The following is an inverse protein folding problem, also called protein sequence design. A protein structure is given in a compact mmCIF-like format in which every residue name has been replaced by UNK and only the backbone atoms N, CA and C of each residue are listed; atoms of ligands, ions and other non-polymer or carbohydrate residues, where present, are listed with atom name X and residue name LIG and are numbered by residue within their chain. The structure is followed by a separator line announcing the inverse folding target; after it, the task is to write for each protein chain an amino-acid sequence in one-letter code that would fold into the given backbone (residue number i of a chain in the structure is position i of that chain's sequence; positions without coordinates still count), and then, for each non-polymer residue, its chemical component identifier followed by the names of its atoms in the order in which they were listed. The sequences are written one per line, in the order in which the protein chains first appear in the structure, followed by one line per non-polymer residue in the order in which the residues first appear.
data_IF_601950737685
#
_entry.id   IF_601950737685
#
_cell.length_a   1.000
_cell.length_b   1.000
_cell.length_c   1.000
_cell.angle_alpha   90.00
_cell.angle_beta   90.00
_cell.angle_gamma   90.00
#
_symmetry.space_group_name_H-M   'P 1'
#
loop_
_entity.id
_entity.type
_entity.pdbx_description
1 polymer ?
#
# COMPACT_ATOMS: atom_id res chain seq x y z
N UNK A 1 -29.29 -6.09 -18.78
CA UNK A 1 -30.15 -5.37 -17.93
C UNK A 1 -30.63 -5.80 -16.45
N UNK A 2 -31.74 -6.98 -16.12
CA UNK A 2 -32.07 -7.75 -15.32
C UNK A 2 -31.45 -8.38 -14.00
N UNK A 3 -30.10 -8.44 -14.94
CA UNK A 3 -29.16 -8.98 -13.50
C UNK A 3 -28.66 -8.11 -12.68
N UNK A 4 -28.62 -6.58 -13.22
CA UNK A 4 -28.09 -5.47 -12.72
C UNK A 4 -29.02 -4.82 -11.97
N UNK A 5 -30.13 -4.94 -12.35
CA UNK A 5 -31.34 -4.59 -11.50
C UNK A 5 -31.30 -5.81 -10.17
N UNK A 6 -31.19 -7.23 -10.47
CA UNK A 6 -31.20 -7.64 -9.28
C UNK A 6 -29.75 -7.41 -8.28
N UNK A 7 -28.74 -7.37 -9.02
CA UNK A 7 -27.53 -7.23 -8.06
C UNK A 7 -27.56 -5.70 -7.49
N UNK A 8 -28.53 -4.65 -7.72
CA UNK A 8 -28.68 -3.59 -7.07
C UNK A 8 -29.82 -3.62 -6.17
N UNK A 9 -30.83 -4.41 -6.39
CA UNK A 9 -31.67 -4.36 -5.35
C UNK A 9 -31.68 -5.39 -4.27
N UNK A 10 -30.30 -6.51 -4.59
CA UNK A 10 -29.57 -7.48 -3.66
C UNK A 10 -28.80 -6.82 -2.40
N UNK A 11 -27.94 -5.45 -3.10
CA UNK A 11 -27.45 -4.83 -2.56
C UNK A 11 -28.29 -3.56 -1.43
N UNK A 12 -29.44 -3.35 -2.10
CA UNK A 12 -30.34 -2.63 -1.19
C UNK A 12 -30.96 -3.38 -0.01
N UNK A 13 -31.23 -4.27 -0.08
CA UNK A 13 -31.68 -5.66 0.93
C UNK A 13 -30.53 -5.50 1.89
N UNK A 14 -29.21 -6.20 1.29
CA UNK A 14 -28.56 -6.58 2.15
C UNK A 14 -27.97 -5.46 3.23
N UNK A 15 -28.48 -3.62 2.54
CA UNK A 15 -27.98 -2.81 3.41
C UNK A 15 -28.88 -2.53 4.73
N UNK A 16 -30.26 -2.95 4.16
CA UNK A 16 -31.47 -2.76 5.20
C UNK A 16 -30.88 -3.51 6.24
N UNK A 17 -30.35 -4.67 6.37
CA UNK A 17 -29.65 -6.03 7.33
C UNK A 17 -28.52 -5.54 8.22
N UNK A 18 -27.74 -5.03 7.35
CA UNK A 18 -26.29 -4.54 7.65
C UNK A 18 -25.96 -3.17 8.93
N UNK A 19 -25.46 -3.29 9.62
CA UNK A 19 -24.71 -2.15 10.36
C UNK A 19 -24.39 -1.13 9.42
N UNK A 20 -24.37 0.20 9.08
CA UNK A 20 -23.82 1.17 7.85
C UNK A 20 -22.43 0.95 8.51
N UNK A 21 -22.17 0.86 9.76
CA UNK A 21 -20.70 0.55 10.50
C UNK A 21 -19.85 -0.43 9.92
N UNK A 22 -20.14 -1.44 9.16
CA UNK A 22 -19.19 -2.75 8.59
C UNK A 22 -18.65 -2.65 7.58
N UNK A 23 -19.73 -2.00 6.56
CA UNK A 23 -19.37 -2.24 4.95
C UNK A 23 -18.72 -0.67 4.62
N UNK A 24 -17.25 -1.00 4.20
CA UNK A 24 -15.82 0.02 3.73
C UNK A 24 -15.86 0.46 2.77
N UNK A 25 -17.02 -0.46 1.63
CA UNK A 25 -16.83 -0.33 0.10
C UNK A 25 -17.63 -1.10 -0.23
N UNK A 26 -18.79 -0.43 -1.55
CA UNK A 26 -19.30 -1.58 -2.54
C UNK A 26 -19.09 -1.41 -3.60
N UNK A 27 -18.56 -2.55 -4.36
CA UNK A 27 -18.28 -2.47 -5.66
C UNK A 27 -19.56 -3.50 -6.53
N UNK A 28 -19.81 -3.49 -7.74
CA UNK A 28 -20.07 -4.06 -8.56
C UNK A 28 -19.47 -4.33 -9.72
N UNK A 29 -18.73 -5.92 -9.57
CA UNK A 29 -18.71 -6.71 -10.95
C UNK A 29 -19.49 -6.87 -11.90
N UNK A 30 -19.72 -6.41 -13.29
CA UNK A 30 -20.35 -6.90 -14.25
C UNK A 30 -19.34 -8.03 -15.00
N UNK A 31 -19.80 -9.13 -15.49
CA UNK A 31 -18.61 -10.05 -16.09
C UNK A 31 -20.13 -10.39 -16.91
N UNK A 32 -20.03 -10.12 -18.53
CA UNK A 32 -20.78 -10.72 -19.32
C UNK A 32 -20.19 -10.32 -21.15
N UNK A 33 -20.40 -11.42 -21.78
CA UNK A 33 -19.88 -11.27 -23.42
C UNK A 33 -20.92 -10.48 -24.02
N UNK A 34 -21.78 -9.51 -23.37
CA UNK A 34 -22.44 -8.66 -23.93
C UNK A 34 -23.69 -9.12 -25.28
N UNK A 35 -23.87 -10.96 -25.50
CA UNK A 35 -24.54 -11.27 -26.58
C UNK A 35 -25.73 -11.57 -26.02
N UNK A 36 -26.41 -10.90 -25.27
CA UNK A 36 -28.02 -11.07 -25.79
C UNK A 36 -28.86 -10.54 -26.32
N UNK A 37 -30.03 -11.15 -26.77
CA UNK A 37 -30.84 -10.55 -27.52
C UNK A 37 -31.96 -9.60 -27.41
N UNK A 38 -31.25 -8.55 -28.03
CA UNK A 38 -32.05 -7.27 -27.19
C UNK A 38 -33.39 -6.92 -28.75
N UNK A 39 -34.60 -7.05 -28.20
CA UNK A 39 -35.88 -6.72 -28.81
C UNK A 39 -36.44 -5.32 -28.95
N UNK A 40 -36.50 -5.22 -29.97
CA UNK A 40 -36.28 -3.84 -30.65
C UNK A 40 -37.38 -2.94 -29.85
N UNK A 41 -38.43 -3.65 -29.39
CA UNK A 41 -39.81 -3.20 -28.37
C UNK A 41 -39.47 -2.75 -27.28
N UNK A 42 -37.76 -3.60 -26.70
CA UNK A 42 -37.19 -3.02 -25.48
C UNK A 42 -36.70 -1.62 -25.26
N UNK A 43 -36.19 -0.76 -26.54
CA UNK A 43 -35.41 0.31 -26.29
C UNK A 43 -35.66 1.19 -25.68
N UNK A 44 -36.92 1.83 -25.82
CA UNK A 44 -37.77 2.54 -24.94
C UNK A 44 -37.74 2.28 -23.11
N UNK A 45 -37.77 1.42 -22.79
CA UNK A 45 -38.33 0.61 -21.57
C UNK A 45 -36.59 0.18 -20.54
N UNK A 46 -35.98 0.09 -21.91
CA UNK A 46 -33.78 -0.29 -21.35
C UNK A 46 -33.47 1.16 -21.03
N UNK A 47 -34.01 2.18 -21.63
CA UNK A 47 -33.83 3.72 -21.30
C UNK A 47 -34.25 4.12 -20.10
N UNK A 48 -35.28 3.93 -19.42
CA UNK A 48 -35.79 4.07 -18.29
C UNK A 48 -35.24 3.17 -17.23
N UNK A 49 -34.98 1.74 -17.53
CA UNK A 49 -34.43 0.86 -16.59
C UNK A 49 -33.18 1.08 -16.54
N UNK A 50 -32.02 1.76 -17.43
CA UNK A 50 -30.91 1.93 -17.67
C UNK A 50 -30.60 3.74 -16.63
N UNK A 51 -31.65 4.16 -16.82
CA UNK A 51 -31.48 5.53 -15.43
C UNK A 51 -31.67 5.08 -14.53
N UNK A 52 -33.19 4.09 -13.86
CA UNK A 52 -33.66 3.47 -12.79
C UNK A 52 -31.56 3.14 -12.47
N UNK A 53 -31.18 2.00 -12.63
CA UNK A 53 -29.73 1.49 -12.62
C UNK A 53 -29.05 2.75 -12.14
N UNK A 54 -29.00 3.67 -13.30
CA UNK A 54 -27.47 5.07 -12.72
C UNK A 54 -27.98 5.29 -11.41
N UNK A 55 -29.62 5.70 -11.15
CA UNK A 55 -30.01 6.12 -9.95
C UNK A 55 -29.37 5.55 -8.62
N UNK A 56 -30.10 4.29 -9.07
CA UNK A 56 -30.04 3.23 -7.65
C UNK A 56 -28.28 3.18 -7.17
N UNK A 57 -27.28 3.28 -8.42
CA UNK A 57 -26.25 3.50 -8.20
C UNK A 57 -25.13 4.14 -7.40
N UNK A 58 -25.89 5.65 -7.88
CA UNK A 58 -25.38 6.73 -7.33
C UNK A 58 -25.89 6.84 -5.89
N UNK A 59 -27.47 6.52 -5.69
CA UNK A 59 -27.65 6.66 -4.04
C UNK A 59 -27.01 5.67 -3.25
N UNK A 60 -26.92 4.58 -4.13
CA UNK A 60 -25.73 3.73 -3.22
C UNK A 60 -24.38 3.93 -3.30
N UNK A 61 -23.81 4.68 -3.82
CA UNK A 61 -22.39 4.80 -4.23
C UNK A 61 -21.54 4.23 -4.68
N UNK A 62 -21.39 3.23 -5.21
CA UNK A 62 -21.46 1.73 -6.09
C UNK A 62 -20.01 2.26 -6.56
N UNK A 63 -19.07 1.45 -6.58
CA UNK A 63 -18.43 1.32 -7.74
C UNK A 63 -18.77 0.61 -8.99
N UNK A 64 -18.69 0.60 -9.68
CA UNK A 64 -19.00 0.01 -10.80
C UNK A 64 -17.95 -0.07 -11.88
N UNK A 65 -17.70 -1.48 -11.94
CA UNK A 65 -16.61 -2.09 -13.15
C UNK A 65 -17.16 -3.18 -14.00
N UNK A 66 -17.24 -3.24 -15.20
CA UNK A 66 -17.46 -4.32 -16.35
C UNK A 66 -16.43 -4.89 -17.12
N UNK A 67 -16.20 -6.21 -17.27
CA UNK A 67 -15.39 -6.61 -18.13
C UNK A 67 -16.48 -7.34 -19.28
N UNK A 68 -15.98 -7.24 -20.21
CA UNK A 68 -16.46 -7.75 -21.32
C UNK A 68 -15.83 -7.71 -22.93
N UNK A 69 -16.16 -8.15 -23.94
CA UNK A 69 -15.49 -7.98 -25.07
C UNK A 69 -14.69 -6.65 -25.63
N UNK A 70 -13.85 -6.61 -26.42
CA UNK A 70 -13.40 -4.82 -26.66
C UNK A 70 -14.62 -4.12 -27.42
N UNK A 71 -14.80 -3.26 -26.22
CA UNK A 71 -15.51 -1.78 -26.68
C UNK A 71 -14.91 -0.70 -27.35
N UNK A 72 -15.09 -0.34 -28.70
CA UNK A 72 -14.24 0.65 -29.73
C UNK A 72 -14.99 2.04 -29.01
N UNK A 73 -15.84 2.06 -28.10
CA UNK A 73 -16.28 3.44 -27.78
C UNK A 73 -15.65 4.07 -26.75
N UNK A 74 -13.96 3.82 -26.32
CA UNK A 74 -13.39 5.10 -25.46
C UNK A 74 -12.16 5.56 -26.31
N UNK A 75 -12.64 6.10 -27.43
CA UNK A 75 -11.49 6.84 -28.08
C UNK A 75 -12.60 8.56 -27.97
N UNK A 76 -12.03 8.98 -26.70
CA UNK A 76 -12.45 10.25 -26.79
C UNK A 76 -11.65 10.97 -28.18
N UNK A 77 -12.35 12.07 -28.43
CA UNK A 77 -11.81 12.32 -29.63
C UNK A 77 -10.43 13.23 -29.44
N UNK A 78 -9.51 12.75 -30.02
CA UNK A 78 -8.26 13.69 -30.02
C UNK A 78 -7.70 13.60 -31.61
N UNK A 79 -7.86 14.40 -32.50
CA UNK A 79 -7.11 14.13 -33.72
C UNK A 79 -6.60 13.45 -34.15
N UNK A 80 -6.95 12.57 -35.40
CA UNK A 80 -6.35 12.14 -36.37
C UNK A 80 -6.01 13.27 -37.49
N UNK A 81 -4.75 13.70 -37.25
CA UNK A 81 -3.70 13.73 -38.52
C UNK A 81 -3.64 12.62 -39.35
N UNK A 82 -3.70 12.34 -40.33
CA UNK A 82 -3.33 11.45 -41.08
C UNK A 82 -1.62 11.28 -40.89
N UNK A 83 -1.07 10.16 -40.63
CA UNK A 83 0.16 9.97 -40.60
C UNK A 83 0.85 8.44 -40.51
N UNK A 84 0.88 7.97 -41.56
CA UNK A 84 1.68 6.36 -42.09
C UNK A 84 2.31 6.06 -40.83
N UNK A 85 2.20 4.63 -40.38
CA UNK A 85 2.65 3.33 -39.79
C UNK A 85 2.53 2.29 -40.26
N UNK A 86 3.35 1.38 -41.18
CA UNK A 86 3.47 0.43 -42.15
C UNK A 86 3.75 -0.40 -40.87
N UNK A 87 3.27 -1.88 -40.93
CA UNK A 87 4.20 -2.94 -40.28
C UNK A 87 3.95 -3.68 -39.14
N UNK A 88 3.40 -5.09 -39.48
CA UNK A 88 3.21 -6.00 -38.51
C UNK A 88 1.69 -6.04 -37.88
N UNK A 89 1.08 -7.21 -37.65
CA UNK A 89 1.05 -8.23 -38.02
C UNK A 89 -0.34 -8.64 -37.88
N UNK A 90 -0.90 -9.49 -38.94
CA UNK A 90 -2.35 -10.14 -39.01
C UNK A 90 -3.81 -9.51 -38.78
N UNK A 91 -4.76 -8.95 -39.18
CA UNK A 91 -6.06 -9.07 -39.09
C UNK A 91 -6.49 -9.86 -39.65
N UNK A 92 -7.80 -10.53 -38.95
CA UNK A 92 -8.37 -11.29 -39.71
C UNK A 92 -9.76 -10.25 -40.74
N UNK A 93 -10.03 -10.46 -41.79
CA UNK A 93 -10.86 -10.29 -42.31
C UNK A 93 -12.16 -9.89 -42.06
N UNK A 94 -12.41 -8.76 -42.68
CA UNK A 94 -13.88 -8.10 -42.29
C UNK A 94 -14.94 -9.37 -42.85
N UNK A 95 -15.24 -9.79 -42.09
CA UNK A 95 -16.94 -10.73 -42.25
C UNK A 95 -17.84 -9.60 -42.43
N UNK A 96 -19.12 -10.21 -42.97
CA UNK A 96 -19.97 -8.99 -43.12
C UNK A 96 -20.44 -8.99 -41.58
N UNK A 97 -20.94 -8.12 -41.23
CA UNK A 97 -21.42 -8.16 -39.76
C UNK A 97 -22.48 -9.22 -39.47
N UNK A 98 -22.32 -10.06 -38.40
CA UNK A 98 -23.16 -10.96 -37.93
C UNK A 98 -24.66 -10.15 -37.45
N UNK A 99 -25.34 -10.59 -37.37
CA UNK A 99 -27.02 -10.33 -36.30
C UNK A 99 -26.19 -10.14 -34.77
N UNK A 100 -25.72 -11.02 -34.15
CA UNK A 100 -24.45 -11.00 -32.93
C UNK A 100 -23.49 -9.88 -32.99
N UNK A 101 -23.19 -9.54 -33.74
CA UNK A 101 -22.65 -7.79 -34.04
C UNK A 101 -23.16 -7.16 -34.05
N UNK A 102 -24.36 -7.04 -34.68
CA UNK A 102 -25.32 -5.94 -33.88
C UNK A 102 -25.98 -5.46 -32.72
N UNK A 103 -26.30 -6.83 -32.18
CA UNK A 103 -26.79 -6.82 -30.75
C UNK A 103 -25.85 -6.87 -29.78
N UNK A 104 -24.13 -7.05 -30.21
CA UNK A 104 -23.12 -6.94 -29.44
C UNK A 104 -23.16 -5.37 -29.64
N UNK A 105 -22.99 -4.37 -30.40
CA UNK A 105 -22.99 -3.11 -30.57
C UNK A 105 -24.13 -2.33 -29.80
N UNK A 106 -25.39 -2.43 -29.97
CA UNK A 106 -26.80 -1.89 -28.93
C UNK A 106 -26.15 -2.66 -27.10
N UNK A 107 -25.77 -3.28 -27.56
CA UNK A 107 -25.57 -3.81 -25.87
C UNK A 107 -24.30 -2.93 -25.18
N UNK A 108 -23.35 -2.67 -25.98
CA UNK A 108 -21.64 -1.76 -25.64
C UNK A 108 -22.26 -0.56 -25.69
N UNK A 109 -23.14 -0.08 -26.36
CA UNK A 109 -23.82 1.50 -26.06
C UNK A 109 -24.65 2.00 -24.94
N UNK A 110 -25.35 0.85 -24.57
CA UNK A 110 -26.31 1.08 -23.31
C UNK A 110 -25.07 0.87 -22.07
N UNK A 111 -24.56 -0.18 -22.24
CA UNK A 111 -22.96 -0.42 -21.08
C UNK A 111 -22.10 1.35 -20.72
N UNK A 112 -21.98 1.78 -22.26
CA UNK A 112 -21.33 2.78 -22.18
C UNK A 112 -21.61 4.24 -21.92
N UNK A 113 -23.11 4.27 -21.80
CA UNK A 113 -24.01 5.18 -21.57
C UNK A 113 -24.00 5.08 -20.00
N UNK A 114 -24.03 3.73 -18.98
CA UNK A 114 -24.19 3.86 -18.12
C UNK A 114 -22.82 3.93 -17.26
N UNK A 115 -22.19 3.36 -18.23
CA UNK A 115 -20.46 3.51 -17.08
C UNK A 115 -19.95 4.86 -17.27
N UNK A 116 -20.50 6.01 -18.17
CA UNK A 116 -20.40 7.25 -18.30
C UNK A 116 -20.85 7.69 -17.51
N UNK A 117 -22.28 7.71 -16.98
CA UNK A 117 -22.85 8.28 -15.97
C UNK A 117 -22.72 8.06 -14.34
N UNK A 118 -21.98 6.80 -14.41
CA UNK A 118 -21.65 6.42 -12.82
C UNK A 118 -20.14 6.30 -12.54
N UNK A 119 -19.61 7.25 -13.66
CA UNK A 119 -18.02 7.27 -13.43
C UNK A 119 -17.15 5.78 -13.31
N UNK A 120 -17.99 4.61 -14.23
CA UNK A 120 -17.48 3.17 -13.65
C UNK A 120 -16.54 2.78 -15.12
N UNK A 121 -15.86 1.72 -14.88
CA UNK A 121 -14.72 1.59 -15.76
C UNK A 121 -14.61 0.40 -16.63
N UNK A 122 -14.74 0.43 -17.83
CA UNK A 122 -14.57 -1.01 -18.56
C UNK A 122 -13.69 -1.44 -19.28
N UNK A 123 -13.14 -2.82 -18.69
CA UNK A 123 -12.27 -3.72 -19.09
C UNK A 123 -12.34 -4.36 -20.09
N UNK A 124 -11.59 -5.15 -21.34
CA UNK A 124 -11.64 -5.61 -21.94
C UNK A 124 -11.21 -7.12 -21.53
N UNK A 125 -11.27 -8.37 -21.99
CA UNK A 125 -10.26 -9.73 -21.12
C UNK A 125 -9.47 -9.46 -21.40
N UNK A 126 -8.61 -8.91 -22.68
CA UNK A 126 -7.71 -8.87 -23.04
C UNK A 126 -6.67 -8.24 -21.59
N UNK A 127 -7.26 -6.99 -21.28
CA UNK A 127 -6.78 -5.62 -20.12
C UNK A 127 -7.02 -6.48 -18.98
N UNK A 128 -8.16 -7.16 -18.43
CA UNK A 128 -8.43 -7.39 -17.09
C UNK A 128 -7.26 -8.46 -16.46
N UNK A 129 -7.19 -9.56 -17.56
CA UNK A 129 -6.32 -10.58 -17.33
C UNK A 129 -5.04 -10.05 -16.47
N UNK A 130 -3.85 -9.48 -17.29
CA UNK A 130 -3.20 -8.76 -16.94
C UNK A 130 -2.95 -8.33 -15.22
N UNK A 131 -4.24 -7.25 -15.41
CA UNK A 131 -4.80 -6.78 -13.77
C UNK A 131 -4.92 -7.83 -12.66
N UNK A 132 -5.81 -8.84 -13.01
CA UNK A 132 -6.04 -9.68 -12.14
C UNK A 132 -4.99 -10.54 -11.60
N UNK A 133 -4.53 -11.10 -12.70
CA UNK A 133 -2.53 -11.78 -12.67
C UNK A 133 -1.91 -11.31 -10.99
N UNK A 134 -1.74 -10.07 -11.08
CA UNK A 134 -1.41 -9.44 -9.86
C UNK A 134 -2.68 -9.51 -8.87
N UNK A 135 -1.93 -9.92 -7.46
CA UNK A 135 -3.16 -9.49 -6.41
C UNK A 135 -3.78 -8.20 -6.20
N UNK A 136 -4.62 -8.10 -6.40
CA UNK A 136 -5.54 -6.41 -6.09
C UNK A 136 -5.56 -6.27 -4.83
N UNK A 137 -5.29 -5.99 -3.72
CA UNK A 137 -5.26 -6.14 -2.34
C UNK A 137 -6.47 -4.70 -1.94
N UNK A 138 -7.15 -5.27 -1.00
CA UNK A 138 -8.11 -4.81 -0.57
C UNK A 138 -7.68 -3.09 -0.34
N UNK A 139 -8.11 -2.58 -0.63
CA UNK A 139 -7.98 -0.79 -0.40
C UNK A 139 -8.29 -0.56 0.78
N UNK A 140 -7.43 -0.55 2.27
CA UNK A 140 -7.47 -0.26 3.33
C UNK A 140 -7.07 1.26 3.65
N UNK A 141 -8.17 1.84 4.47
CA UNK A 141 -8.09 3.34 5.24
C UNK A 141 -6.79 3.32 5.77
N UNK A 142 -5.50 4.28 5.13
CA UNK A 142 -4.02 4.46 5.07
C UNK A 142 -3.80 5.12 6.86
N UNK A 143 -3.77 5.20 8.17
CA UNK A 143 -4.03 5.79 9.11
C UNK A 143 -2.40 6.84 9.41
N UNK A 144 -2.77 7.91 9.28
CA UNK A 144 -1.76 8.94 8.70
C UNK A 144 -1.19 9.28 10.49
N UNK A 145 0.27 9.23 10.55
CA UNK A 145 1.10 9.90 11.85
C UNK A 145 0.88 10.88 12.00
N UNK A 146 1.02 11.93 13.16
CA UNK A 146 0.70 13.31 13.06
C UNK A 146 2.26 13.17 13.94
N UNK A 147 2.97 13.88 13.48
CA UNK A 147 4.31 14.48 13.69
C UNK A 147 4.19 16.47 13.49
N UNK A 148 5.04 16.94 14.24
CA UNK A 148 5.32 18.36 14.40
C UNK A 148 6.89 18.21 13.76
N UNK A 149 7.02 19.17 12.28
CA UNK A 149 8.10 19.06 12.27
C UNK A 149 8.59 20.37 12.70
N UNK A 150 9.68 20.80 13.43
CA UNK A 150 10.76 21.58 14.30
C UNK A 150 11.62 22.32 13.69
N UNK A 151 11.20 23.17 13.03
CA UNK A 151 12.07 24.32 12.27
C UNK A 151 12.69 24.87 13.04
N UNK A 152 14.16 24.70 13.44
CA UNK A 152 14.42 25.31 14.86
C UNK A 152 14.24 25.19 16.57
N UNK A 153 13.98 26.52 16.84
CA UNK A 153 13.38 26.14 17.97
C UNK A 153 12.02 26.43 18.58
N UNK A 154 11.87 27.69 17.58
CA UNK A 154 10.52 28.99 17.38
C UNK A 154 9.51 28.13 16.45
N UNK A 155 9.95 27.57 15.40
CA UNK A 155 8.52 27.03 14.51
C UNK A 155 8.68 26.01 14.24
N UNK A 156 7.19 25.25 14.71
CA UNK A 156 6.42 24.08 14.55
C UNK A 156 5.48 23.94 13.39
N UNK A 157 5.98 22.94 12.44
CA UNK A 157 4.35 22.88 11.65
C UNK A 157 4.04 21.25 11.82
N UNK A 158 3.25 21.49 11.63
CA UNK A 158 1.95 20.15 12.09
C UNK A 158 2.02 19.32 10.54
N UNK A 159 2.45 17.85 10.80
CA UNK A 159 2.75 17.54 9.26
C UNK A 159 1.66 15.96 10.07
N UNK A 160 1.14 14.83 8.65
CA UNK A 160 0.34 13.89 8.99
C UNK A 160 1.44 12.71 8.04
N UNK A 161 1.93 12.08 8.06
CA UNK A 161 3.07 11.03 7.60
C UNK A 161 1.95 9.76 7.01
N UNK A 162 1.85 9.30 5.85
CA UNK A 162 1.27 8.09 5.11
C UNK A 162 2.28 7.61 4.15
N UNK A 163 2.72 6.31 4.88
CA UNK A 163 2.97 5.41 4.13
C UNK A 163 2.76 4.69 2.67
N UNK A 164 3.50 5.68 1.69
CA UNK A 164 2.95 5.31 0.14
C UNK A 164 3.51 4.00 -0.15
N UNK A 165 4.94 3.44 0.10
CA UNK A 165 5.40 2.50 -0.21
C UNK A 165 5.69 1.08 0.63
N UNK A 166 4.97 0.33 0.97
CA UNK A 166 4.87 -0.59 1.75
C UNK A 166 4.99 -2.12 1.25
N UNK A 167 5.81 -3.12 1.50
CA UNK A 167 5.97 -4.08 0.84
C UNK A 167 5.30 -4.91 1.55
N UNK A 168 4.01 -5.66 1.02
CA UNK A 168 2.75 -6.45 1.36
C UNK A 168 3.45 -7.64 1.80
N UNK A 169 3.82 -7.56 3.22
CA UNK A 169 3.91 -8.76 4.52
C UNK A 169 3.05 -9.88 4.53
N UNK A 170 3.07 -10.65 3.45
CA UNK A 170 1.98 -11.37 3.52
C UNK A 170 2.44 -12.43 4.96
N UNK A 171 1.87 -11.91 6.69
CA UNK A 171 2.33 -12.82 7.68
C UNK A 171 1.22 -14.11 7.70
N UNK A 172 1.61 -14.90 6.89
CA UNK A 172 1.03 -15.78 7.20
C UNK A 172 1.51 -17.15 8.01
N UNK A 173 0.76 -17.10 9.41
CA UNK A 173 1.76 -17.70 10.79
C UNK A 173 1.16 -19.19 10.41
N UNK A 174 2.23 -20.19 9.89
CA UNK A 174 1.87 -21.10 9.61
C UNK A 174 1.86 -22.23 10.82
N UNK A 175 0.89 -22.95 11.78
CA UNK A 175 1.70 -23.73 12.59
C UNK A 175 2.23 -25.03 12.10
N UNK A 176 3.01 -25.23 13.18
CA UNK A 176 3.82 -26.49 13.07
C UNK A 176 2.75 -28.10 13.49
N UNK A 177 2.54 -28.66 12.64
CA UNK A 177 2.03 -29.58 12.75
C UNK A 177 2.47 -31.00 12.67
N UNK A 178 2.41 -31.83 13.75
CA UNK A 178 3.03 -33.31 13.40
C UNK A 178 2.26 -33.80 12.11
N UNK A 179 2.74 -34.57 11.10
CA UNK A 179 2.13 -35.02 10.46
C UNK A 179 1.38 -37.15 11.19
N UNK A 180 1.72 -37.55 11.27
CA UNK A 180 1.06 -38.58 12.53
C UNK A 180 -0.26 -38.29 13.40
N UNK A 181 0.13 -37.43 14.43
CA UNK A 181 -0.55 -37.50 15.35
C UNK A 181 -1.07 -35.93 14.94
N UNK A 182 -1.18 -35.59 14.26
CA UNK A 182 -2.03 -34.12 13.91
C UNK A 182 -2.29 -33.06 14.86
N UNK A 183 -0.88 -33.33 15.74
CA UNK A 183 -1.06 -32.27 17.43
C UNK A 183 -0.10 -30.75 16.84
N UNK A 184 -0.32 -29.60 17.43
CA UNK A 184 0.85 -29.12 17.41
C UNK A 184 1.88 -28.99 17.84
N UNK A 185 3.03 -28.94 17.35
CA UNK A 185 4.68 -28.77 18.01
C UNK A 185 4.71 -27.55 18.18
N UNK A 186 5.25 -27.65 19.62
CA UNK A 186 5.77 -26.67 20.27
C UNK A 186 7.24 -26.70 19.97
N UNK A 187 7.83 -25.37 20.18
CA UNK A 187 9.65 -25.33 19.98
C UNK A 187 10.53 -25.45 21.13
N UNK A 188 10.87 -25.64 21.95
CA UNK A 188 11.73 -25.89 22.80
C UNK A 188 13.43 -25.92 22.79
N UNK A 189 13.91 -24.67 23.10
CA UNK A 189 15.08 -24.54 23.06
C UNK A 189 16.00 -25.03 24.33
N UNK A 190 17.20 -25.63 24.53
CA UNK A 190 17.84 -26.01 25.12
C UNK A 190 19.30 -25.78 24.98
N UNK A 191 19.86 -24.86 26.15
CA UNK A 191 21.60 -24.51 25.89
C UNK A 191 22.26 -25.50 26.49
N UNK A 192 23.34 -25.42 25.54
CA UNK A 192 24.44 -27.10 26.09
C UNK A 192 25.99 -26.17 26.39
N UNK A 193 27.02 -26.38 27.61
CA UNK A 193 27.90 -26.11 27.39
C UNK A 193 28.83 -26.64 26.03
N UNK A 194 29.34 -26.14 25.21
CA UNK A 194 30.56 -27.20 24.70
C UNK A 194 31.61 -27.39 25.17
N UNK A 195 31.57 -28.93 24.99
CA UNK A 195 33.29 -29.27 25.26
C UNK A 195 34.62 -29.28 24.36
N UNK A 196 35.06 -28.26 25.23
CA UNK A 196 36.95 -27.85 24.08
C UNK A 196 37.33 -27.35 24.56
N UNK A 197 36.74 -25.64 25.28
CA UNK A 197 36.97 -24.36 25.41
C UNK A 197 37.51 -24.35 27.23
N UNK A 198 38.38 -25.20 27.43
CA UNK A 198 39.21 -24.94 28.61
C UNK A 198 39.99 -23.93 29.02
N UNK A 199 39.50 -22.62 29.12
CA UNK A 199 40.51 -21.37 29.29
C UNK A 199 39.24 -20.36 30.39
N UNK A 200 39.33 -21.03 31.28
CA UNK A 200 39.32 -20.29 32.57
C UNK A 200 38.65 -21.24 33.55
N UNK A 201 39.48 -21.92 34.55
CA UNK A 201 39.68 -22.30 35.83
C UNK A 201 38.81 -21.58 37.08
N UNK A 202 37.68 -22.65 37.32
CA UNK A 202 37.38 -22.32 39.30
C UNK A 202 35.47 -22.96 38.74
N UNK A 203 35.92 -24.32 38.98
CA UNK A 203 35.02 -24.97 39.99
C UNK A 203 35.35 -26.50 40.31
N UNK A 204 35.81 -26.79 41.02
CA UNK A 204 36.16 -28.01 41.68
C UNK A 204 35.94 -29.54 40.96
N UNK A 205 36.56 -30.33 40.96
CA UNK A 205 36.56 -31.47 39.68
C UNK A 205 36.11 -32.62 40.20
N UNK A 206 34.65 -32.94 40.63
CA UNK A 206 33.78 -33.89 40.63
C UNK A 206 34.03 -34.53 39.41
N UNK A 207 34.99 -35.81 38.96
CA UNK A 207 35.18 -36.71 38.29
C UNK A 207 33.99 -37.21 38.28
N UNK A 208 32.72 -37.45 37.66
CA UNK A 208 31.83 -38.53 36.76
C UNK A 208 30.62 -37.68 35.91
N UNK A 209 31.06 -37.05 35.34
CA UNK A 209 30.16 -36.23 34.16
C UNK A 209 30.65 -36.10 33.41
N UNK A 210 31.39 -36.98 32.43
CA UNK A 210 31.59 -36.57 30.57
C UNK A 210 30.67 -36.70 30.01
N UNK A 211 29.33 -35.44 30.08
CA UNK A 211 28.53 -35.23 29.25
C UNK A 211 28.38 -33.87 29.07
N UNK A 212 27.51 -33.34 28.29
CA UNK A 212 27.29 -32.08 28.20
C UNK A 212 26.18 -31.64 29.01
N UNK A 213 26.87 -30.33 29.86
CA UNK A 213 26.31 -29.86 30.85
C UNK A 213 25.04 -29.13 30.72
N UNK A 214 24.13 -29.36 30.66
CA UNK A 214 22.69 -28.68 30.06
C UNK A 214 22.34 -27.37 31.54
N UNK A 215 22.42 -26.43 30.77
CA UNK A 215 22.51 -25.01 31.39
C UNK A 215 21.07 -24.40 31.60
N UNK A 216 20.43 -24.05 32.70
CA UNK A 216 19.11 -23.38 32.96
C UNK A 216 19.62 -21.87 32.18
N UNK A 217 18.36 -21.54 31.91
CA UNK A 217 18.54 -20.10 31.38
C UNK A 217 18.64 -18.69 32.03
N UNK A 218 18.73 -19.15 33.17
CA UNK A 218 18.88 -18.07 34.25
C UNK A 218 20.65 -17.87 34.57
N UNK A 219 21.36 -19.02 33.76
CA UNK A 219 22.90 -19.13 34.03
C UNK A 219 23.15 -18.89 32.92
N UNK A 220 23.07 -18.61 31.78
CA UNK A 220 22.65 -17.73 30.64
C UNK A 220 23.50 -15.78 30.58
N UNK A 221 24.10 -15.47 30.43
CA UNK A 221 24.02 -14.54 30.01
C UNK A 221 24.69 -13.94 28.55
N UNK A 222 23.48 -12.53 27.86
CA UNK A 222 24.20 -12.31 26.87
C UNK A 222 25.62 -11.77 26.56
N UNK A 223 26.73 -12.12 25.78
CA UNK A 223 28.03 -11.12 25.60
C UNK A 223 27.93 -11.02 23.99
N UNK A 224 28.58 -9.90 23.96
CA UNK A 224 28.93 -9.12 22.72
C UNK A 224 30.31 -9.29 22.32
N UNK A 225 31.03 -9.73 20.98
CA UNK A 225 32.19 -10.11 20.33
C UNK A 225 32.98 -8.69 20.32
N UNK A 226 33.45 -8.03 21.00
CA UNK A 226 34.13 -7.23 20.53
C UNK A 226 35.87 -7.30 19.95
N UNK A 227 36.05 -7.14 19.03
CA UNK A 227 37.35 -8.15 18.19
C UNK A 227 37.33 -9.56 18.78
N UNK A 228 38.29 -9.61 19.20
CA UNK A 228 38.77 -10.92 20.02
C UNK A 228 37.89 -11.29 21.20
N UNK A 229 37.25 -10.59 22.12
CA UNK A 229 37.14 -10.43 23.59
C UNK A 229 35.95 -11.04 23.62
N UNK A 230 34.87 -11.33 24.61
CA UNK A 230 34.18 -12.04 24.30
C UNK A 230 33.36 -10.62 25.77
N UNK A 231 32.39 -9.62 25.50
CA UNK A 231 32.12 -8.65 26.44
C UNK A 231 30.64 -9.39 27.08
N UNK A 232 30.81 -9.49 28.33
CA UNK A 232 29.37 -9.79 29.16
C UNK A 232 28.38 -8.20 29.00
N UNK A 233 26.89 -8.21 28.78
CA UNK A 233 26.57 -7.15 28.06
C UNK A 233 25.02 -7.73 29.00
N UNK A 234 24.96 -6.87 30.25
CA UNK A 234 23.48 -7.46 30.60
C UNK A 234 22.37 -6.42 30.35
N UNK A 235 21.24 -6.44 30.65
CA UNK A 235 19.98 -6.13 30.30
C UNK A 235 19.99 -4.29 31.37
N UNK A 236 20.46 -4.72 32.36
CA UNK A 236 20.84 -3.66 33.27
C UNK A 236 21.85 -2.66 32.81
N UNK A 237 22.86 -3.09 32.47
CA UNK A 237 23.96 -2.46 31.35
C UNK A 237 23.38 -1.52 30.21
N UNK A 238 22.50 -2.80 29.74
CA UNK A 238 21.76 -1.47 28.23
C UNK A 238 20.97 -0.29 28.58
N UNK A 239 20.43 -0.80 30.04
CA UNK A 239 19.45 0.92 30.22
C UNK A 239 20.06 1.65 31.14
N UNK A 240 21.13 1.32 31.22
CA UNK A 240 22.32 2.91 32.21
C UNK A 240 23.14 3.13 30.68
N UNK A 241 24.08 2.47 29.78
CA UNK A 241 24.59 2.70 29.19
C UNK A 241 24.21 2.63 27.25
N UNK A 242 22.81 1.92 27.33
CA UNK A 242 22.42 2.05 25.84
C UNK A 242 21.68 3.61 25.74
N UNK A 243 21.19 3.19 24.76
CA UNK A 243 20.65 4.91 23.99
C UNK A 243 19.64 5.30 24.75
N UNK A 244 19.77 6.73 24.80
CA UNK A 244 18.68 7.17 25.62
C UNK A 244 16.98 6.90 25.08
N UNK A 245 16.42 7.07 25.59
CA UNK A 245 14.83 6.47 24.56
C UNK A 245 14.39 8.65 24.54
N UNK A 246 14.00 8.91 23.16
CA UNK A 246 13.69 10.52 22.77
C UNK A 246 11.87 10.23 21.98
N UNK A 247 11.41 10.75 22.57
CA UNK A 247 9.96 10.49 22.20
C UNK A 247 10.19 11.20 20.77
N UNK A 248 8.71 11.12 20.51
CA UNK A 248 8.45 10.92 19.03
C UNK A 248 8.79 12.14 18.56
N UNK A 249 9.70 12.60 17.41
CA UNK A 249 10.10 13.82 17.01
C UNK A 249 10.41 13.87 15.40
N UNK A 250 10.24 15.18 14.99
CA UNK A 250 10.87 15.30 13.44
C UNK A 250 11.70 16.64 13.76
N UNK A 251 13.02 16.61 13.36
CA UNK A 251 13.62 17.72 13.90
C UNK A 251 14.81 17.95 12.29
N UNK A 252 14.04 19.60 11.67
CA UNK A 252 14.90 19.64 10.76
C UNK A 252 16.98 19.68 11.14
N UNK A 253 17.41 19.27 10.87
CA UNK A 253 18.79 19.32 10.82
C UNK A 253 19.50 20.04 9.80
N UNK A 254 19.14 19.63 8.66
CA UNK A 254 19.85 20.95 7.54
C UNK A 254 19.09 21.25 6.14
N UNK A 255 19.05 22.03 5.28
CA UNK A 255 18.51 21.70 3.80
C UNK A 255 19.98 21.48 3.14
N UNK A 256 19.42 20.70 2.59
CA UNK A 256 21.22 20.24 1.14
C UNK A 256 20.87 20.31 -0.54
N UNK A 257 21.51 20.72 -0.93
CA UNK A 257 20.74 20.78 -2.57
C UNK A 257 20.29 19.34 -3.11
N UNK A 258 19.05 19.55 -3.84
CA UNK A 258 19.13 18.08 -4.52
C UNK A 258 20.11 17.00 -5.32
N UNK A 259 20.90 18.15 -6.18
CA UNK A 259 22.09 17.20 -6.60
C UNK A 259 22.87 16.65 -5.38
N UNK A 260 22.86 17.05 -4.20
CA UNK A 260 23.85 16.67 -3.45
C UNK A 260 23.12 14.91 -2.90
N UNK A 261 22.14 14.46 -2.91
CA UNK A 261 21.42 13.35 -2.46
C UNK A 261 20.91 12.39 -3.57
N UNK A 262 22.03 11.43 -3.81
CA UNK A 262 21.93 10.34 -4.52
C UNK A 262 20.77 9.93 -4.48
N UNK A 263 20.83 8.55 -5.34
CA UNK A 263 18.87 8.08 -4.95
C UNK A 263 19.77 6.73 -4.21
N UNK A 264 21.32 6.33 -4.49
CA UNK A 264 21.71 5.30 -3.64
C UNK A 264 22.10 5.53 -1.87
N UNK A 265 21.65 6.89 -1.89
CA UNK A 265 22.09 7.00 -0.18
C UNK A 265 20.69 7.18 0.42
N UNK A 266 19.84 6.88 -0.27
CA UNK A 266 18.01 6.44 0.07
C UNK A 266 18.19 5.14 0.40
N UNK A 267 17.87 4.77 1.83
CA UNK A 267 17.90 3.57 2.25
C UNK A 267 16.40 2.98 2.44
N UNK A 268 15.99 1.55 2.38
CA UNK A 268 15.02 1.06 2.24
C UNK A 268 14.36 1.12 3.84
N UNK A 269 13.04 1.10 3.70
CA UNK A 269 11.97 1.55 5.17
C UNK A 269 10.68 2.36 4.13
N UNK A 270 10.46 2.14 3.10
CA UNK A 270 8.90 2.93 2.59
C UNK A 270 9.23 4.36 2.13
N UNK A 271 8.27 4.24 1.53
CA UNK A 271 7.89 5.98 0.71
C UNK A 271 7.05 6.83 1.67
N UNK A 272 7.27 7.91 2.29
CA UNK A 272 6.26 9.02 3.04
C UNK A 272 5.95 9.98 2.19
N UNK A 273 4.27 9.93 2.25
CA UNK A 273 3.56 11.09 2.20
C UNK A 273 3.51 12.17 3.32
N UNK A 274 4.10 13.29 3.16
CA UNK A 274 3.88 14.04 4.55
C UNK A 274 2.74 15.47 3.86
N UNK A 275 1.77 15.52 4.79
CA UNK A 275 0.73 15.93 4.26
C UNK A 275 0.13 17.10 5.44
N UNK A 276 -0.10 18.66 5.48
CA UNK A 276 -0.77 19.18 6.21
C UNK A 276 -2.04 18.60 6.96
N UNK A 277 -2.02 18.37 8.51
CA UNK A 277 -3.41 18.06 8.63
C UNK A 277 -4.69 18.62 7.94
N UNK A 278 -5.90 17.73 7.57
CA UNK A 278 -6.78 18.14 6.89
C UNK A 278 -7.64 19.61 7.65
N UNK A 279 -7.35 19.29 8.72
CA UNK A 279 -8.21 20.30 9.93
C UNK A 279 -7.18 21.67 10.03
N UNK A 280 -6.16 21.95 9.67
CA UNK A 280 -5.33 23.47 9.39
C UNK A 280 -4.97 23.53 8.90
N UNK A 281 -5.77 24.91 8.37
CA UNK A 281 -5.24 25.83 7.59
C UNK A 281 -4.16 26.79 7.65
N UNK A 282 -3.94 26.75 8.58
CA UNK A 282 -2.71 28.00 8.91
C UNK A 282 -1.42 26.83 8.87
N UNK A 283 -1.15 25.81 9.41
CA UNK A 283 -0.44 24.58 9.32
C UNK A 283 -0.45 24.62 7.18
N UNK A 284 -1.67 24.24 6.65
CA UNK A 284 -1.27 24.07 5.49
C UNK A 284 -0.75 25.06 4.67
N UNK A 285 -1.20 26.42 5.21
CA UNK A 285 -0.91 27.78 4.34
C UNK A 285 1.10 27.73 4.44
N UNK A 286 1.20 27.52 5.83
CA UNK A 286 3.00 27.65 6.27
C UNK A 286 3.75 26.43 5.47
N UNK A 287 3.10 25.04 5.28
CA UNK A 287 3.96 23.79 4.67
C UNK A 287 3.82 23.76 3.60
N UNK A 288 2.93 24.85 2.39
CA UNK A 288 2.48 25.10 1.16
C UNK A 288 3.83 26.08 1.40
N UNK A 289 4.04 26.92 1.99
CA UNK A 289 4.94 28.15 1.31
C UNK A 289 6.41 27.51 1.69
N UNK A 290 6.47 26.75 2.63
CA UNK A 290 7.60 25.86 2.63
C UNK A 290 8.08 24.68 1.28
N UNK A 291 7.20 24.30 0.91
CA UNK A 291 7.28 23.27 -0.20
C UNK A 291 7.97 24.32 -1.46
N UNK A 292 6.93 25.51 -1.62
CA UNK A 292 7.29 26.61 -3.02
C UNK A 292 8.97 26.71 -2.35
N UNK A 293 8.94 27.70 -1.33
CA UNK A 293 10.10 27.45 -1.47
C UNK A 293 11.44 26.40 -1.58
N UNK A 294 11.18 25.65 -0.99
CA UNK A 294 12.45 24.45 -1.48
C UNK A 294 12.44 24.56 -2.96
N UNK A 295 11.38 24.24 -3.44
CA UNK A 295 11.05 23.93 -5.12
C UNK A 295 11.73 25.12 -6.13
N UNK A 296 11.76 26.02 -5.53
CA UNK A 296 12.31 27.21 -6.09
C UNK A 296 13.58 27.49 -5.88
N UNK A 297 14.31 26.85 -4.59
CA UNK A 297 15.66 27.43 -4.18
C UNK A 297 16.12 25.46 -4.44
N UNK A 298 15.78 24.32 -5.61
CA UNK A 298 15.98 23.16 -5.67
C UNK A 298 16.59 22.63 -4.35
N UNK A 299 16.25 22.47 -3.37
CA UNK A 299 16.76 21.48 -1.81
C UNK A 299 15.52 21.02 -1.51
N UNK A 300 16.44 20.01 -0.41
CA UNK A 300 15.92 19.17 0.19
C UNK A 300 16.17 19.74 1.79
N UNK A 301 15.31 19.06 2.52
CA UNK A 301 14.88 19.44 4.31
C UNK A 301 15.32 17.92 5.04
N UNK A 302 16.94 17.60 5.53
CA UNK A 302 16.92 16.23 5.91
C UNK A 302 16.72 16.70 7.34
N UNK A 303 15.94 15.65 7.81
CA UNK A 303 14.95 15.81 9.00
C UNK A 303 15.86 14.67 10.21
N UNK A 304 16.00 14.56 11.49
CA UNK A 304 16.12 13.33 12.45
C UNK A 304 14.57 13.16 12.50
N UNK A 305 14.31 11.80 12.29
CA UNK A 305 13.19 11.46 12.22
C UNK A 305 12.94 9.92 13.43
N UNK A 306 12.31 10.34 14.57
CA UNK A 306 12.22 9.26 15.95
C UNK A 306 10.53 9.11 16.17
N UNK A 307 10.24 7.45 15.45
CA UNK A 307 8.83 7.05 15.59
C UNK A 307 8.00 7.27 16.43
N UNK A 308 9.02 6.47 18.07
CA UNK A 308 8.62 6.36 19.42
C UNK A 308 9.35 6.42 20.02
N UNK A 309 8.70 6.13 21.19
CA UNK A 309 10.00 5.97 22.39
C UNK A 309 10.72 4.91 22.49
N UNK A 310 10.01 3.52 21.67
CA UNK A 310 10.99 2.50 21.29
C UNK A 310 12.24 2.46 20.26
N UNK A 311 12.10 3.31 19.62
CA UNK A 311 12.72 3.45 18.06
C UNK A 311 13.91 4.21 18.17
N UNK A 312 14.59 3.71 17.68
CA UNK A 312 16.18 4.51 17.23
C UNK A 312 15.78 5.52 16.11
N UNK A 313 16.82 6.69 16.40
CA UNK A 313 16.71 7.61 15.31
C UNK A 313 17.54 7.66 14.32
N UNK A 314 16.34 7.82 13.35
CA UNK A 314 16.90 7.92 11.85
C UNK A 314 17.09 9.16 11.11
N UNK A 315 17.86 9.02 10.05
CA UNK A 315 17.46 9.97 9.22
C UNK A 315 16.93 10.07 8.34
N UNK A 316 15.62 10.78 8.11
CA UNK A 316 14.81 11.13 6.69
C UNK A 316 14.94 12.30 5.72
N UNK A 317 15.11 12.62 4.22
CA UNK A 317 15.17 13.73 3.42
C UNK A 317 14.15 13.68 2.71
N UNK A 318 13.04 15.09 3.10
CA UNK A 318 12.35 15.41 2.92
C UNK A 318 11.97 16.07 1.59
N UNK A 319 11.70 15.69 0.49
CA UNK A 319 11.44 16.26 -1.19
C UNK A 319 10.44 16.92 -1.48
N UNK A 320 10.58 18.11 -1.86
CA UNK A 320 9.21 18.98 -2.30
C UNK A 320 8.71 18.10 -3.82
N UNK A 321 7.45 18.20 -3.47
CA UNK A 321 6.63 17.36 -4.94
C UNK A 321 5.21 18.59 -4.82
N UNK A 322 4.60 18.85 -5.87
CA UNK A 322 3.36 19.19 -6.35
C UNK A 322 2.53 17.62 -7.07
N UNK A 323 0.88 17.39 -6.70
CA UNK A 323 0.63 16.34 -6.87
C UNK A 323 -0.16 16.91 -8.35
N UNK A 324 -0.35 15.73 -9.17
CA UNK A 324 -1.18 16.35 -10.36
C UNK A 324 -2.31 16.71 -10.15
N UNK A 325 -3.07 16.98 -8.85
CA UNK A 325 -4.30 17.45 -8.54
C UNK A 325 -3.76 18.80 -7.74
N UNK A 326 -2.92 19.61 -8.19
CA UNK A 326 -1.76 20.62 -7.19
C UNK A 326 -1.72 20.96 -6.29
N UNK A 327 -1.80 19.68 -5.27
CA UNK A 327 -1.39 19.71 -3.65
C UNK A 327 -0.42 19.65 -3.51
N UNK A 328 0.07 20.76 -3.01
CA UNK A 328 1.61 20.76 -2.34
C UNK A 328 2.20 20.15 -1.64
N UNK A 329 3.27 18.89 -1.54
CA UNK A 329 3.32 18.30 -0.22
C UNK A 329 4.83 18.13 0.20
N UNK A 330 5.35 16.75 0.76
CA UNK A 330 6.51 16.23 0.68
C UNK A 330 6.94 14.80 0.97
N UNK A 331 7.46 14.59 -0.15
CA UNK A 331 8.09 13.17 -0.16
C UNK A 331 9.25 12.46 1.10
N UNK A 332 8.76 12.49 2.22
CA UNK A 332 10.25 11.38 3.04
C UNK A 332 10.73 9.91 2.67
N UNK A 333 11.73 10.25 2.53
CA UNK A 333 12.52 9.13 2.21
C UNK A 333 13.69 8.75 3.16
N UNK A 334 14.08 7.80 3.70
CA UNK A 334 15.02 7.41 4.80
C UNK A 334 16.36 7.35 3.97
N UNK A 335 17.21 7.95 4.63
CA UNK A 335 18.86 8.23 4.57
C UNK A 335 19.54 7.24 5.47
N UNK A 336 20.61 6.76 4.60
CA UNK A 336 21.96 6.68 5.42
C UNK A 336 22.37 7.49 5.80
N UNK A 337 23.32 7.57 6.89
CA UNK A 337 24.58 8.57 7.38
C UNK A 337 25.53 8.11 6.55
N UNK A 338 25.65 9.59 5.99
CA UNK A 338 27.06 9.46 5.00
C UNK A 338 28.47 9.51 6.67
#
# INVERSE_FOLDING_TARGET
MTALIVGVDYMRTCLEVAQETEITARNILLLSNLGGSYDDDDMNIDSMDANAIVNGMKALDVNFSAIGPTVHCWTDGEDSNEGNKEGEEGSPSSEPPTKTDIEMGLGERILSDIAKKVDGVVYSFREALPMLQHFVPRRVNIRGQKFLLELGEDIKLPLQLFKKNQEPDMKMNFAKIDQTTGAEVKRQTIYERPIGDDSSQSATPNANASGPKILRKEDVIKGYTFGATIVPFNEEDQKEYGWKRESRCMKLLQFAKRSEILEHYLMDGGVYYCLPPANDQEGATAVSALVRAMLEEDCVALVRYVYNAASLPRIMALFPRISNKGVDMLMGHFAAIL
#
